data_IF_377813031039
#
_entry.id   IF_377813031039
#
_cell.length_a   1.000
_cell.length_b   1.000
_cell.length_c   1.000
_cell.angle_alpha   90.00
_cell.angle_beta   90.00
_cell.angle_gamma   90.00
#
_symmetry.space_group_name_H-M   'P 1'
#
loop_
_entity.id
_entity.type
_entity.pdbx_description
1 polymer ?
#
# COMPACT_ATOMS: atom_id res chain seq x y z
N UNK A 1 -21.40 -9.58 -22.43
CA UNK A 1 -20.14 -8.77 -22.96
C UNK A 1 -20.81 -7.06 -22.47
N UNK A 2 -22.23 -6.96 -22.73
CA UNK A 2 -22.75 -5.54 -22.23
C UNK A 2 -22.85 -5.02 -20.82
N UNK A 3 -22.97 -6.30 -20.27
CA UNK A 3 -23.54 -5.91 -18.96
C UNK A 3 -22.01 -5.95 -18.11
N UNK A 4 -20.87 -6.58 -18.41
CA UNK A 4 -19.63 -6.95 -18.08
C UNK A 4 -18.50 -5.52 -18.39
N UNK A 5 -19.51 -4.77 -19.48
CA UNK A 5 -18.60 -3.36 -19.75
C UNK A 5 -19.53 -2.54 -18.87
N UNK A 6 -20.52 -2.25 -18.96
CA UNK A 6 -21.87 -1.42 -17.59
C UNK A 6 -20.66 -1.82 -16.34
N UNK A 7 -20.48 -2.73 -15.64
CA UNK A 7 -19.95 -3.25 -14.62
C UNK A 7 -18.13 -2.87 -14.58
N UNK A 8 -17.71 -2.83 -15.31
CA UNK A 8 -16.54 -2.05 -15.77
C UNK A 8 -16.73 -0.20 -15.71
N UNK A 9 -17.67 0.09 -16.40
CA UNK A 9 -17.51 1.72 -16.43
C UNK A 9 -17.76 2.06 -14.81
N UNK A 10 -18.98 1.51 -14.03
CA UNK A 10 -19.58 2.06 -12.88
C UNK A 10 -17.92 1.50 -11.93
N UNK A 11 -16.61 0.61 -12.04
CA UNK A 11 -15.47 0.06 -11.43
C UNK A 11 -14.78 1.31 -11.94
N UNK A 12 -14.97 1.84 -12.94
CA UNK A 12 -13.89 3.10 -13.27
C UNK A 12 -14.09 4.23 -12.20
N UNK A 13 -15.27 4.30 -11.72
CA UNK A 13 -16.32 5.51 -10.94
C UNK A 13 -15.84 5.69 -9.82
N UNK A 14 -16.12 3.91 -9.40
CA UNK A 14 -15.92 4.00 -7.88
C UNK A 14 -14.42 3.72 -7.75
N UNK A 15 -13.73 3.27 -8.77
CA UNK A 15 -11.99 3.42 -8.10
C UNK A 15 -11.31 4.41 -8.16
N UNK A 16 -10.96 5.54 -9.58
CA UNK A 16 -10.94 6.65 -9.94
C UNK A 16 -11.59 7.77 -9.54
N UNK A 17 -12.32 7.86 -9.65
CA UNK A 17 -13.26 9.32 -9.90
C UNK A 17 -13.72 9.44 -8.45
N UNK A 18 -14.18 8.35 -7.55
CA UNK A 18 -13.94 9.01 -5.99
C UNK A 18 -13.06 8.92 -5.27
N UNK A 19 -11.74 8.30 -5.45
CA UNK A 19 -10.43 8.44 -4.51
C UNK A 19 -10.16 9.76 -5.67
N UNK A 20 -9.90 10.40 -6.57
CA UNK A 20 -9.08 11.26 -7.05
C UNK A 20 -9.96 12.43 -6.49
N UNK A 21 -11.29 12.59 -6.63
CA UNK A 21 -12.24 13.92 -5.83
C UNK A 21 -11.46 14.21 -4.89
N UNK A 22 -11.60 13.05 -3.71
CA UNK A 22 -10.80 12.99 -2.19
C UNK A 22 -9.40 13.47 -2.11
N UNK A 23 -8.68 13.06 -3.16
CA UNK A 23 -7.30 13.68 -3.21
C UNK A 23 -7.56 15.01 -3.64
N UNK A 24 -8.16 15.61 -4.81
CA UNK A 24 -8.03 16.79 -5.11
C UNK A 24 -8.84 17.69 -3.92
N UNK A 25 -9.80 16.97 -2.81
CA UNK A 25 -10.08 17.71 -1.50
C UNK A 25 -8.90 17.84 -0.72
N UNK A 26 -8.44 16.63 -0.25
CA UNK A 26 -7.29 16.62 0.46
C UNK A 26 -6.20 17.78 -0.04
N UNK A 27 -5.47 18.06 -1.59
CA UNK A 27 -4.75 18.73 -2.24
C UNK A 27 -4.96 20.26 -2.00
N UNK A 28 -6.84 20.89 -1.24
CA UNK A 28 -6.91 22.02 -1.13
C UNK A 28 -6.98 22.07 0.02
N UNK A 29 -6.51 21.26 1.17
CA UNK A 29 -6.38 21.74 2.87
C UNK A 29 -5.04 22.74 2.48
N UNK A 30 -4.82 23.51 3.49
CA UNK A 30 -3.67 24.07 3.36
C UNK A 30 -2.09 23.56 3.89
N UNK A 31 -2.34 21.98 4.65
CA UNK A 31 -1.51 20.94 5.20
C UNK A 31 -0.72 20.64 3.50
N UNK A 32 0.29 21.20 3.33
CA UNK A 32 1.38 20.59 2.16
C UNK A 32 0.59 19.78 1.39
N UNK A 33 0.48 19.95 0.52
CA UNK A 33 0.08 19.01 -0.62
C UNK A 33 0.39 17.41 -1.00
N UNK A 34 -0.26 16.87 -2.28
CA UNK A 34 1.07 16.13 -2.23
C UNK A 34 2.17 16.04 -2.66
N UNK A 35 2.91 15.07 -2.84
CA UNK A 35 4.01 15.18 -3.64
C UNK A 35 3.76 14.11 -4.57
N UNK A 36 4.93 14.63 -6.10
CA UNK A 36 4.55 13.70 -7.27
C UNK A 36 4.77 12.43 -6.80
N UNK A 37 5.80 12.30 -6.14
CA UNK A 37 5.96 10.79 -5.92
C UNK A 37 4.49 10.27 -5.27
N UNK A 38 4.08 10.93 -4.49
CA UNK A 38 2.72 10.30 -3.80
C UNK A 38 1.86 9.90 -4.57
N UNK A 39 1.31 10.84 -5.51
CA UNK A 39 0.48 10.97 -6.55
C UNK A 39 1.07 9.57 -7.88
N UNK A 40 2.19 9.41 -7.97
CA UNK A 40 2.56 8.36 -8.87
C UNK A 40 2.30 7.03 -8.41
N UNK A 41 2.73 6.88 -6.86
CA UNK A 41 2.78 5.53 -5.92
C UNK A 41 1.19 5.41 -5.85
N UNK A 42 0.37 6.45 -5.43
CA UNK A 42 -1.00 6.38 -5.44
C UNK A 42 -1.83 5.72 -6.53
N UNK A 43 -1.40 6.59 -8.12
CA UNK A 43 -1.87 6.57 -9.04
C UNK A 43 -1.90 4.52 -9.61
N UNK A 44 -0.17 4.20 -9.23
CA UNK A 44 0.04 2.34 -9.74
C UNK A 44 -0.48 1.84 -8.69
N UNK A 45 -1.35 2.33 -7.19
CA UNK A 45 -1.65 1.46 -6.33
C UNK A 45 -3.55 1.16 -6.87
N UNK A 46 -4.11 2.57 -7.67
CA UNK A 46 -5.14 2.59 -8.32
C UNK A 46 -5.46 1.72 -9.32
N UNK A 47 -4.25 1.91 -9.84
CA UNK A 47 -4.61 0.66 -10.77
C UNK A 47 -4.64 -0.27 -10.90
N UNK A 48 -3.51 -0.91 -10.00
CA UNK A 48 -3.63 -2.65 -9.64
C UNK A 48 -5.05 -2.77 -9.04
N UNK A 49 -5.60 -2.14 -7.94
CA UNK A 49 -7.12 -1.93 -7.22
C UNK A 49 -8.14 -2.21 -8.70
N UNK A 50 -8.56 -1.81 -9.36
CA UNK A 50 -8.66 -1.61 -10.55
C UNK A 50 -8.83 -2.78 -11.47
N UNK A 51 -7.51 -3.29 -11.68
CA UNK A 51 -7.36 -4.73 -12.72
C UNK A 51 -7.74 -6.13 -11.65
N UNK A 52 -7.47 -5.91 -10.25
CA UNK A 52 -7.99 -7.16 -9.29
C UNK A 52 -9.15 -6.83 -9.17
N UNK A 53 -9.94 -5.93 -8.99
CA UNK A 53 -11.48 -5.82 -9.18
C UNK A 53 -12.40 -5.75 -10.42
N UNK A 54 -11.68 -5.95 -11.93
CA UNK A 54 -11.88 -6.76 -12.83
C UNK A 54 -12.37 -8.03 -13.09
N UNK A 55 -10.87 -8.84 -12.93
CA UNK A 55 -11.54 -10.04 -12.21
C UNK A 55 -12.54 -10.83 -11.48
N UNK A 56 -12.29 -10.05 -10.58
CA UNK A 56 -13.50 -10.15 -9.58
C UNK A 56 -14.92 -9.70 -9.64
N UNK A 57 -15.07 -9.23 -10.59
CA UNK A 57 -16.39 -9.03 -11.53
C UNK A 57 -16.63 -10.13 -12.68
N UNK A 58 -15.64 -9.80 -13.39
CA UNK A 58 -15.40 -11.49 -14.34
C UNK A 58 -16.32 -12.76 -13.12
N UNK A 59 -15.86 -13.30 -12.10
CA UNK A 59 -15.88 -14.25 -11.59
C UNK A 59 -17.69 -13.86 -10.90
N UNK A 60 -17.98 -12.50 -10.59
CA UNK A 60 -19.21 -12.57 -10.00
C UNK A 60 -20.49 -12.20 -11.38
N UNK A 61 -19.73 -12.31 -12.49
CA UNK A 61 -20.62 -12.38 -14.17
C UNK A 61 -21.63 -13.95 -13.49
N UNK A 62 -21.13 -14.79 -13.35
CA UNK A 62 -21.88 -15.91 -13.16
C UNK A 62 -23.18 -16.35 -12.32
N UNK A 63 -23.22 -15.01 -11.19
CA UNK A 63 -24.32 -14.66 -10.62
C UNK A 63 -25.26 -14.29 -10.84
N UNK A 64 -25.48 -13.78 -11.95
CA UNK A 64 -26.60 -13.25 -12.63
C UNK A 64 -27.06 -12.01 -12.36
N UNK A 65 -26.04 -11.14 -11.22
CA UNK A 65 -26.40 -10.03 -11.03
C UNK A 65 -26.32 -8.76 -11.55
N UNK A 66 -26.97 -7.44 -10.99
CA UNK A 66 -27.07 -6.26 -11.71
C UNK A 66 -25.81 -5.65 -11.88
N UNK A 67 -25.23 -5.28 -12.75
CA UNK A 67 -23.87 -4.54 -13.21
C UNK A 67 -22.96 -3.78 -11.86
N UNK A 68 -24.04 -2.95 -11.74
CA UNK A 68 -23.94 -2.15 -10.40
C UNK A 68 -23.70 -2.73 -9.25
N UNK A 69 -24.38 -3.70 -9.23
CA UNK A 69 -24.28 -4.39 -7.75
C UNK A 69 -22.83 -5.33 -8.01
N UNK A 70 -22.52 -5.73 -8.91
CA UNK A 70 -21.23 -6.34 -9.70
C UNK A 70 -20.12 -5.65 -8.96
N UNK A 71 -19.97 -4.30 -9.38
CA UNK A 71 -18.87 -3.47 -9.57
C UNK A 71 -18.81 -2.84 -7.46
N UNK A 72 -19.63 -2.14 -7.34
CA UNK A 72 -19.92 -2.61 -5.68
C UNK A 72 -19.35 -3.54 -5.05
N UNK A 73 -19.87 -4.59 -4.97
CA UNK A 73 -19.28 -6.26 -4.48
C UNK A 73 -17.66 -6.02 -4.42
N UNK A 74 -16.82 -5.59 -6.26
CA UNK A 74 -15.90 -6.05 -6.36
C UNK A 74 -14.76 -4.63 -5.50
N UNK A 75 -15.61 -3.75 -5.96
CA UNK A 75 -14.87 -2.54 -4.92
C UNK A 75 -14.68 -2.40 -3.69
N UNK A 76 -15.75 -3.08 -3.01
CA UNK A 76 -15.95 -3.22 -1.56
C UNK A 76 -14.66 -4.29 -1.40
N UNK A 77 -14.88 -5.37 -1.94
CA UNK A 77 -13.71 -6.51 -1.30
C UNK A 77 -12.20 -6.14 -1.73
N UNK A 78 -12.30 -5.56 -3.04
CA UNK A 78 -10.61 -4.65 -3.19
C UNK A 78 -10.21 -3.94 -1.85
N UNK A 79 -11.19 -2.39 -1.46
CA UNK A 79 -11.14 -1.73 -0.51
C UNK A 79 -10.80 -2.54 0.79
N UNK A 80 -11.61 -3.65 1.00
CA UNK A 80 -11.48 -3.84 2.40
C UNK A 80 -10.41 -4.67 2.06
N UNK A 81 -9.32 -5.67 1.30
CA UNK A 81 -8.37 -6.17 1.19
C UNK A 81 -7.48 -4.80 1.42
N UNK A 82 -7.72 -3.97 0.48
CA UNK A 82 -6.34 -3.14 1.04
C UNK A 82 -5.93 -2.55 2.20
N UNK A 83 -7.57 -2.55 2.88
CA UNK A 83 -7.31 -2.02 4.14
C UNK A 83 -6.79 -2.76 5.72
N UNK A 84 -6.56 -4.09 5.00
CA UNK A 84 -6.21 -5.23 5.73
C UNK A 84 -4.50 -5.08 5.60
N UNK A 85 -4.39 -4.89 4.25
CA UNK A 85 -2.70 -5.11 3.55
C UNK A 85 -1.56 -4.14 4.12
N UNK A 86 -2.24 -2.89 5.10
CA UNK A 86 -1.07 -2.35 5.52
C UNK A 86 -0.87 -2.45 7.22
N UNK A 87 -2.37 -3.42 7.22
CA UNK A 87 -1.61 -3.31 9.28
C UNK A 87 -0.85 -5.43 8.68
N UNK A 88 -0.83 -5.91 7.50
CA UNK A 88 0.20 -7.05 7.26
C UNK A 88 1.38 -7.15 7.25
N UNK A 89 1.14 -5.39 6.40
CA UNK A 89 2.52 -4.85 5.81
C UNK A 89 3.53 -4.46 7.05
N UNK A 90 5.08 -4.56 7.12
CA UNK A 90 6.19 -4.40 7.94
C UNK A 90 5.51 -2.61 8.24
N UNK A 91 5.23 -1.43 7.02
CA UNK A 91 5.42 -0.36 7.07
C UNK A 91 4.28 0.01 8.41
N UNK A 92 3.27 -0.87 8.36
CA UNK A 92 2.71 -0.45 9.82
C UNK A 92 3.07 -0.71 10.95
N UNK A 93 3.91 -1.36 11.15
CA UNK A 93 4.47 -1.59 12.53
C UNK A 93 6.01 -0.47 13.02
N UNK A 94 5.79 0.31 11.49
CA UNK A 94 7.35 1.42 11.42
C UNK A 94 6.62 2.33 12.87
N UNK A 95 5.55 3.07 12.74
CA UNK A 95 4.98 4.20 13.50
C UNK A 95 5.01 3.79 15.54
N UNK A 96 4.69 2.25 15.30
CA UNK A 96 4.72 1.85 16.73
C UNK A 96 6.53 1.28 17.10
N UNK A 97 7.09 0.67 16.04
CA UNK A 97 8.27 1.04 16.64
C UNK A 97 8.96 2.46 16.77
N UNK A 98 8.69 3.35 15.89
CA UNK A 98 9.29 4.69 16.26
C UNK A 98 8.88 5.59 17.50
N UNK A 99 7.30 4.75 17.86
CA UNK A 99 7.38 5.21 19.50
C UNK A 99 7.68 4.34 20.70
N UNK A 100 8.22 3.22 20.43
CA UNK A 100 8.71 2.15 21.17
C UNK A 100 10.05 2.04 21.51
N UNK A 101 10.81 2.48 20.12
CA UNK A 101 12.41 2.71 20.21
C UNK A 101 12.65 4.11 20.80
N UNK A 102 11.96 5.19 21.25
CA UNK A 102 11.66 6.53 21.55
C UNK A 102 12.33 7.59 20.14
N UNK A 103 12.30 6.94 18.73
CA UNK A 103 13.29 7.72 17.87
C UNK A 103 12.93 6.77 16.48
N UNK A 104 13.79 6.87 15.53
CA UNK A 104 13.84 6.45 14.32
C UNK A 104 14.74 4.83 14.79
N UNK A 105 13.77 3.34 14.19
CA UNK A 105 14.19 2.83 14.23
C UNK A 105 15.10 2.07 13.14
N UNK A 106 16.24 1.30 13.70
CA UNK A 106 16.86 0.37 12.64
C UNK A 106 15.65 -0.65 11.51
N UNK A 107 16.40 -0.04 10.16
CA UNK A 107 14.98 -1.14 9.37
C UNK A 107 15.78 -2.11 8.67
N UNK A 108 15.29 -3.30 8.88
CA UNK A 108 15.84 -4.89 8.06
C UNK A 108 15.24 -4.87 7.10
N UNK A 109 15.80 -5.64 6.51
CA UNK A 109 14.74 -6.17 4.96
C UNK A 109 15.95 -7.81 4.97
N UNK A 110 15.29 -8.67 4.77
CA UNK A 110 15.21 -9.82 4.08
C UNK A 110 15.11 -10.37 2.69
N UNK A 111 14.78 -8.78 2.07
CA UNK A 111 14.39 -8.91 0.60
C UNK A 111 15.70 -10.04 -0.46
N UNK A 112 15.36 -10.56 -1.40
CA UNK A 112 16.39 -11.64 -2.33
C UNK A 112 17.46 -12.14 -1.46
N UNK A 113 16.71 -12.39 0.03
CA UNK A 113 17.75 -13.46 0.89
C UNK A 113 19.05 -12.33 1.22
N UNK A 114 19.05 -10.99 0.97
CA UNK A 114 20.25 -9.65 1.52
C UNK A 114 19.47 -9.47 2.81
N UNK A 115 19.96 -10.20 4.03
CA UNK A 115 19.88 -10.06 5.05
C UNK A 115 20.33 -8.82 5.63
N UNK A 116 19.96 -7.87 5.32
CA UNK A 116 20.91 -6.66 5.77
C UNK A 116 19.65 -5.10 6.22
N UNK A 117 20.72 -4.27 7.08
CA UNK A 117 20.25 -3.59 7.94
C UNK A 117 20.49 -1.98 7.51
N UNK A 118 19.75 -1.12 7.63
CA UNK A 118 20.31 0.54 7.59
C UNK A 118 19.77 1.12 8.77
N UNK A 119 20.63 1.93 9.12
CA UNK A 119 20.73 2.45 10.62
C UNK A 119 19.75 4.30 10.12
N UNK A 120 19.49 4.72 11.20
CA UNK A 120 18.64 6.06 10.83
C UNK A 120 20.05 7.30 10.33
N UNK A 121 21.08 6.76 10.97
CA UNK A 121 22.61 8.00 10.53
C UNK A 121 22.76 7.84 9.33
N UNK A 122 22.34 6.71 8.60
CA UNK A 122 22.76 6.27 7.52
C UNK A 122 22.32 7.35 6.16
N UNK A 123 22.79 7.97 5.28
CA UNK A 123 22.06 8.32 3.94
C UNK A 123 21.42 7.60 3.21
N UNK A 124 21.54 6.15 3.02
CA UNK A 124 20.29 5.29 2.52
C UNK A 124 19.45 4.91 3.00
N UNK A 125 18.88 5.60 4.36
CA UNK A 125 18.16 5.41 5.56
C UNK A 125 16.51 5.69 4.43
N UNK A 126 15.64 4.60 4.44
CA UNK A 126 14.59 4.52 3.82
C UNK A 126 13.70 3.34 4.09
N UNK A 127 12.14 3.36 4.84
CA UNK A 127 11.69 2.63 4.78
C UNK A 127 10.67 2.52 3.76
N UNK A 128 10.38 1.19 3.10
CA UNK A 128 10.36 0.50 2.15
C UNK A 128 9.22 -0.98 2.49
N UNK A 129 8.07 -0.47 1.39
CA UNK A 129 7.16 -2.03 1.75
C UNK A 129 7.99 -3.55 1.93
N UNK A 130 9.31 -3.76 1.13
CA UNK A 130 10.40 -4.88 1.03
C UNK A 130 10.67 -4.51 2.42
N UNK A 131 11.37 -3.68 3.26
CA UNK A 131 11.29 -4.19 4.65
C UNK A 131 10.65 -5.23 5.97
N UNK A 132 11.69 -6.09 6.24
CA UNK A 132 10.77 -7.33 6.98
C UNK A 132 10.73 -6.96 8.40
N UNK A 133 11.77 -6.40 9.02
CA UNK A 133 11.12 -5.87 10.88
C UNK A 133 12.15 -4.94 11.09
N UNK A 134 11.69 -4.35 12.36
CA UNK A 134 12.67 -3.02 12.70
C UNK A 134 13.27 -3.51 14.67
N UNK A 135 14.04 -2.54 14.28
CA UNK A 135 14.73 -3.01 15.87
C UNK A 135 15.36 -1.93 16.28
N UNK A 136 15.55 -1.51 17.79
CA UNK A 136 15.59 -0.09 18.48
C UNK A 136 17.26 0.07 18.64
N UNK A 137 18.35 -0.94 18.18
CA UNK A 137 19.77 -0.65 17.96
C UNK A 137 20.41 -1.24 17.38
N UNK A 138 21.44 -1.19 16.50
CA UNK A 138 22.31 -2.19 15.41
C UNK A 138 22.44 -3.35 16.16
N UNK A 139 22.80 -3.47 17.20
CA UNK A 139 23.48 -4.73 17.96
C UNK A 139 21.80 -5.52 17.83
N UNK A 140 21.08 -5.42 18.29
CA UNK A 140 19.90 -6.17 18.04
C UNK A 140 19.38 -6.66 16.47
N UNK A 141 19.65 -5.87 15.78
CA UNK A 141 19.85 -6.29 14.53
C UNK A 141 20.67 -7.76 14.02
N UNK A 142 22.01 -7.31 14.69
CA UNK A 142 23.13 -7.63 14.58
C UNK A 142 22.96 -9.19 15.23
N UNK A 143 22.46 -9.61 16.40
CA UNK A 143 22.45 -10.92 17.27
C UNK A 143 20.71 -11.49 16.08
N UNK A 144 19.85 -10.96 15.73
CA UNK A 144 19.19 -11.59 14.74
C UNK A 144 19.81 -12.04 13.38
N UNK A 145 21.49 -11.80 13.11
CA UNK A 145 21.45 -12.04 12.04
C UNK A 145 21.58 -11.58 10.84
N UNK A 146 21.29 -9.96 10.74
CA UNK A 146 21.33 -9.21 9.89
C UNK A 146 22.82 -8.29 9.99
N UNK A 147 23.11 -7.86 8.46
CA UNK A 147 24.45 -7.07 8.56
C UNK A 147 24.33 -5.63 8.20
N UNK A 148 24.99 -4.97 8.52
CA UNK A 148 25.04 -3.42 8.02
C UNK A 148 25.03 -3.23 6.24
N UNK A 149 24.09 -3.07 5.90
CA UNK A 149 23.88 -2.69 4.23
C UNK A 149 25.18 -1.27 4.45
N UNK A 150 25.77 -1.32 3.09
CA UNK A 150 26.58 0.20 3.05
C UNK A 150 26.03 0.61 1.77
N UNK A 151 24.83 -0.03 0.94
CA UNK A 151 24.05 0.72 0.59
C UNK A 151 23.05 1.59 0.76
#
# INVERSE_FOLDING_TARGET
MRDYLKAVGWLMVLIFVVPGLLLLLWAALPARGPTYDFVLWYGGFLLVEFVAATLIVAVLAVWRLPSLARALIAALVVYAVSLVMPIASPLARYPLHVVRCGGAPVVATDFASARSYRTPDSSAYAVTPLDSTFFCTPEAADHAGYRRSNL
#
